data_IF_664310105484
#
_entry.id   IF_664310105484
#
_cell.length_a   1.000
_cell.length_b   1.000
_cell.length_c   1.000
_cell.angle_alpha   90.00
_cell.angle_beta   90.00
_cell.angle_gamma   90.00
#
_symmetry.space_group_name_H-M   'P 1'
#
loop_
_entity.id
_entity.type
_entity.pdbx_description
1 polymer ?
#
# COMPACT_ATOMS: atom_id res chain seq x y z
N UNK A 1 -14.77 3.16 -7.80
CA UNK A 1 -14.04 2.02 -8.12
C UNK A 1 -12.54 2.34 -7.53
N UNK A 2 -12.33 1.70 -6.27
CA UNK A 2 -10.70 1.30 -5.52
C UNK A 2 -9.75 1.05 -6.03
N UNK A 3 -9.00 1.24 -6.57
CA UNK A 3 -7.64 0.49 -6.66
C UNK A 3 -7.18 -0.76 -6.08
N UNK A 4 -6.97 -1.98 -6.14
CA UNK A 4 -6.40 -2.72 -5.60
C UNK A 4 -5.41 -3.16 -5.88
N UNK A 5 -4.20 -2.99 -4.88
CA UNK A 5 -2.74 -3.47 -4.84
C UNK A 5 -2.41 -4.73 -4.10
N UNK A 6 -1.77 -5.39 -4.01
CA UNK A 6 -1.50 -6.74 -3.53
C UNK A 6 -0.04 -6.53 -3.25
N UNK A 7 0.43 -6.74 -2.04
CA UNK A 7 1.30 -6.10 -1.14
C UNK A 7 1.63 -7.52 -0.14
N UNK A 8 1.23 -8.83 -0.29
CA UNK A 8 1.38 -9.70 0.27
C UNK A 8 2.38 -10.38 -0.11
N UNK A 9 3.53 -11.16 1.03
CA UNK A 9 5.41 -11.91 0.96
C UNK A 9 5.94 -10.92 0.45
N UNK A 10 5.36 -9.71 0.98
CA UNK A 10 6.57 -8.21 0.63
C UNK A 10 7.21 -7.64 2.20
N UNK A 11 8.36 -7.63 2.32
CA UNK A 11 8.94 -7.07 3.34
C UNK A 11 9.02 -5.63 3.47
N UNK A 12 8.61 -4.87 4.64
CA UNK A 12 8.99 -3.63 5.21
C UNK A 12 10.45 -2.88 4.48
N UNK A 13 10.62 -1.77 3.56
CA UNK A 13 9.38 -0.96 3.36
C UNK A 13 8.47 -1.35 1.75
N UNK A 14 8.90 -2.15 1.42
CA UNK A 14 8.03 -2.21 0.15
C UNK A 14 6.88 -1.72 -0.19
N UNK A 15 5.80 -2.32 0.40
CA UNK A 15 4.31 -1.94 0.59
C UNK A 15 4.07 -0.69 0.61
N UNK A 16 4.59 -0.02 1.52
CA UNK A 16 4.45 1.52 1.95
C UNK A 16 5.39 1.84 0.26
N UNK A 17 6.18 1.69 -0.43
CA UNK A 17 6.70 2.26 -1.24
C UNK A 17 5.53 2.51 -2.51
N UNK A 18 5.67 0.96 -2.64
CA UNK A 18 4.31 0.80 -3.47
C UNK A 18 3.48 1.28 -3.51
N UNK A 19 2.67 1.51 -2.67
CA UNK A 19 1.72 2.17 -2.05
C UNK A 19 1.50 3.91 -2.49
N UNK A 20 2.68 4.45 -2.20
CA UNK A 20 2.83 5.74 -2.11
C UNK A 20 3.02 5.99 -3.60
N UNK A 21 3.37 4.90 -4.12
CA UNK A 21 3.87 5.49 -6.36
C UNK A 21 3.08 5.30 -6.84
N UNK A 22 1.97 3.96 -6.36
CA UNK A 22 0.79 3.59 -6.90
C UNK A 22 -0.04 5.31 -6.81
N UNK A 23 -0.33 5.46 -6.05
CA UNK A 23 -1.49 6.82 -5.81
C UNK A 23 -0.88 8.15 -6.23
N UNK A 24 0.85 8.33 -6.13
CA UNK A 24 1.45 9.22 -7.20
C UNK A 24 1.14 9.46 -8.66
N UNK A 25 2.03 8.27 -9.14
CA UNK A 25 1.28 7.86 -10.33
C UNK A 25 0.00 8.19 -11.15
N UNK A 26 -1.30 7.78 -10.49
CA UNK A 26 -2.38 7.42 -10.85
C UNK A 26 -3.11 8.34 -10.50
N UNK A 27 -2.54 9.04 -9.70
CA UNK A 27 -3.41 10.48 -8.59
C UNK A 27 -4.70 9.95 -8.46
N UNK A 28 -4.27 8.69 -7.37
CA UNK A 28 -5.63 8.48 -6.45
C UNK A 28 -6.02 8.98 -5.19
N UNK A 29 -7.36 9.17 -5.20
CA UNK A 29 -7.83 9.57 -3.94
C UNK A 29 -8.68 8.38 -3.35
N UNK A 30 -8.05 7.24 -3.69
CA UNK A 30 -8.23 6.16 -2.64
C UNK A 30 -7.70 4.73 -3.48
N UNK A 31 -7.12 3.90 -2.45
CA UNK A 31 -6.59 2.90 -2.59
C UNK A 31 -6.96 1.96 -1.52
N UNK A 32 -7.16 0.41 -2.11
CA UNK A 32 -7.17 -0.86 -1.26
C UNK A 32 -5.96 -1.59 -1.60
N UNK A 33 -5.22 -1.84 -0.03
CA UNK A 33 -3.89 -2.32 -0.34
C UNK A 33 -4.32 -3.63 0.73
N UNK A 34 -3.97 -4.73 -0.02
CA UNK A 34 -3.87 -6.07 0.49
C UNK A 34 -2.75 -6.59 1.15
N UNK A 35 -2.11 -7.17 2.41
CA UNK A 35 -0.81 -7.03 3.18
C UNK A 35 -0.93 -8.39 3.57
N UNK A 36 -0.53 -9.23 4.30
CA UNK A 36 -0.21 -10.33 5.07
C UNK A 36 0.15 -10.25 6.27
N UNK A 37 0.63 -8.69 6.24
CA UNK A 37 1.32 -9.08 8.09
C UNK A 37 0.78 -7.56 8.95
N UNK A 38 0.71 -7.81 10.36
CA UNK A 38 -0.17 -6.59 11.03
C UNK A 38 1.54 -5.45 10.97
N UNK A 39 2.65 -5.96 10.52
CA UNK A 39 3.77 -4.19 10.96
C UNK A 39 3.47 -3.92 9.47
N UNK A 40 3.36 -4.79 8.57
CA UNK A 40 2.77 -4.06 7.24
C UNK A 40 1.73 -3.22 6.97
N UNK A 41 0.62 -3.41 7.49
CA UNK A 41 -0.81 -3.00 7.47
C UNK A 41 -0.40 -1.50 8.25
N UNK A 42 0.16 -1.75 9.81
CA UNK A 42 0.49 -0.63 10.72
C UNK A 42 1.53 0.84 9.88
N UNK A 43 2.33 0.29 9.05
CA UNK A 43 3.34 0.93 8.08
C UNK A 43 2.54 1.67 6.73
N UNK A 44 1.89 0.82 6.51
CA UNK A 44 1.14 1.59 5.46
C UNK A 44 0.26 2.14 5.41
N UNK A 45 -0.59 2.19 6.50
CA UNK A 45 -1.36 3.02 7.42
C UNK A 45 -0.93 4.39 7.88
N UNK A 46 0.17 4.34 8.42
CA UNK A 46 0.89 5.47 9.53
C UNK A 46 1.94 6.63 7.94
N UNK A 47 1.74 5.89 6.90
CA UNK A 47 2.85 6.16 5.69
C UNK A 47 1.64 7.04 4.62
N UNK A 48 0.38 7.22 4.28
CA UNK A 48 -0.46 7.41 3.90
C UNK A 48 -1.34 8.50 5.07
#
# INVERSE_FOLDING_TARGET
MSMELDCRGLACPAPVLNTKQTIEKENLSEINVIVDNQAAKENVSRFL
#
